data_IF_456725753373
#
_entry.id   IF_456725753373
#
_cell.length_a   1.000
_cell.length_b   1.000
_cell.length_c   1.000
_cell.angle_alpha   90.00
_cell.angle_beta   90.00
_cell.angle_gamma   90.00
#
_symmetry.space_group_name_H-M   'P 1'
#
loop_
_entity.id
_entity.type
_entity.pdbx_description
1 polymer ?
#
# COMPACT_ATOMS: atom_id res chain seq x y z
N UNK A 1 -15.28 -8.08 -10.39
CA UNK A 1 -14.69 -9.75 -10.94
C UNK A 1 -14.82 -10.13 -12.32
N UNK A 2 -15.42 -9.82 -13.38
CA UNK A 2 -15.27 -10.29 -14.37
C UNK A 2 -14.54 -11.31 -15.36
N UNK A 3 -13.57 -10.80 -15.24
CA UNK A 3 -12.95 -11.59 -15.52
C UNK A 3 -11.71 -12.94 -15.20
N UNK A 4 -11.73 -13.10 -13.84
CA UNK A 4 -10.54 -14.01 -12.56
C UNK A 4 -9.41 -13.81 -13.36
N UNK A 5 -9.25 -12.67 -13.34
CA UNK A 5 -7.59 -12.50 -13.42
C UNK A 5 -7.05 -12.60 -12.37
N UNK A 6 -5.85 -12.99 -12.96
CA UNK A 6 -5.04 -13.87 -11.89
C UNK A 6 -3.78 -12.96 -11.52
N UNK A 7 -3.34 -12.82 -10.57
CA UNK A 7 -2.10 -11.70 -9.97
C UNK A 7 -1.09 -11.64 -10.91
N UNK A 8 -0.17 -11.19 -11.23
CA UNK A 8 0.57 -10.75 -12.29
C UNK A 8 2.23 -10.75 -11.54
N UNK A 9 2.83 -11.67 -11.57
CA UNK A 9 4.06 -11.27 -10.61
C UNK A 9 3.93 -11.63 -9.20
N UNK A 10 3.06 -12.69 -8.87
CA UNK A 10 2.59 -12.56 -7.15
C UNK A 10 4.02 -13.26 -6.53
N UNK A 11 3.82 -12.67 -5.46
CA UNK A 11 4.60 -12.78 -4.43
C UNK A 11 4.36 -13.78 -3.34
N UNK A 12 3.20 -14.47 -3.54
CA UNK A 12 2.46 -15.31 -2.88
C UNK A 12 2.24 -14.63 -1.27
N UNK A 13 1.33 -15.68 -0.34
CA UNK A 13 1.16 -15.06 0.95
C UNK A 13 1.94 -13.88 1.18
N UNK A 14 3.34 -13.89 0.97
CA UNK A 14 4.09 -12.35 1.44
C UNK A 14 4.04 -11.00 0.52
N UNK A 15 3.45 -11.32 -0.68
CA UNK A 15 3.25 -9.87 -1.50
C UNK A 15 2.34 -9.21 -0.48
N UNK A 16 2.10 -7.42 -0.48
CA UNK A 16 1.44 -6.55 0.29
C UNK A 16 -0.34 -6.86 -0.53
N UNK A 17 -0.35 -7.80 -1.40
CA UNK A 17 -1.90 -7.60 -2.29
C UNK A 17 -1.31 -8.17 -3.38
N UNK A 18 -2.94 -8.54 -3.93
CA UNK A 18 -2.20 -9.46 -4.97
C UNK A 18 -2.44 -8.83 -6.68
N UNK A 19 -2.54 -7.89 -6.55
CA UNK A 19 -2.68 -6.68 -7.53
C UNK A 19 -2.07 -5.29 -7.39
N UNK A 20 -2.33 -4.83 -6.79
CA UNK A 20 -2.22 -3.12 -6.37
C UNK A 20 -0.82 -3.14 -5.50
N UNK A 21 -0.36 -1.90 -5.38
CA UNK A 21 0.54 -1.31 -4.22
C UNK A 21 0.41 0.27 -4.19
N UNK A 22 0.36 0.90 -5.06
CA UNK A 22 0.10 2.09 -4.73
C UNK A 22 -0.92 2.90 -3.98
N UNK A 23 -2.06 2.48 -4.14
CA UNK A 23 -3.60 2.47 -3.63
C UNK A 23 -3.12 2.50 -1.63
N UNK A 24 -1.78 1.64 -1.42
CA UNK A 24 -1.12 1.51 -0.15
C UNK A 24 -0.90 2.49 0.14
N UNK A 25 0.47 3.05 -0.75
CA UNK A 25 1.27 3.90 -0.48
C UNK A 25 0.84 5.95 -0.28
N UNK A 26 -0.40 5.74 -1.43
CA UNK A 26 -0.83 6.56 -1.14
C UNK A 26 -2.28 7.24 -0.05
N UNK A 27 -2.48 6.31 -0.33
CA UNK A 27 -3.49 5.76 1.15
C UNK A 27 -2.88 6.29 2.47
N UNK A 28 -1.67 5.98 2.60
CA UNK A 28 -0.86 6.16 3.96
C UNK A 28 -0.73 7.75 3.89
N UNK A 29 -0.76 7.85 2.07
CA UNK A 29 -0.14 9.53 2.81
C UNK A 29 -1.54 10.34 3.21
N UNK A 30 -3.16 10.31 2.72
CA UNK A 30 -3.75 10.98 3.05
C UNK A 30 -4.16 11.22 4.61
N UNK A 31 -3.08 9.99 5.39
CA UNK A 31 -3.65 9.97 6.66
C UNK A 31 -2.16 10.04 7.26
N UNK A 32 -1.32 11.05 6.83
CA UNK A 32 -0.24 11.50 7.53
C UNK A 32 -0.60 12.58 8.37
N UNK A 33 -2.26 13.54 8.12
CA UNK A 33 -2.64 14.16 9.01
C UNK A 33 -3.63 14.03 9.94
N UNK A 34 -3.50 12.64 9.89
CA UNK A 34 -5.18 12.58 10.52
C UNK A 34 -4.32 12.21 12.05
N UNK A 35 -2.81 12.43 12.56
CA UNK A 35 -2.52 12.08 13.73
C UNK A 35 -3.29 12.81 14.64
N UNK A 36 -3.43 14.12 14.42
CA UNK A 36 -4.12 14.52 16.02
C UNK A 36 -5.91 15.06 15.57
N UNK A 37 -7.22 14.49 16.38
CA UNK A 37 -7.65 15.21 17.14
C UNK A 37 -8.38 14.43 17.87
N UNK A 38 -7.19 14.78 19.15
CA UNK A 38 -7.88 15.18 20.82
C UNK A 38 -9.07 15.67 21.00
N UNK A 39 -9.64 16.10 22.27
CA UNK A 39 -10.03 17.23 23.22
C UNK A 39 -11.77 17.64 22.80
N UNK A 40 -11.95 17.44 21.47
CA UNK A 40 -13.26 17.82 20.52
C UNK A 40 -14.14 16.46 19.62
N UNK A 41 -13.43 15.74 19.74
CA UNK A 41 -14.05 13.96 19.31
C UNK A 41 -14.42 13.98 17.97
N UNK A 42 -13.81 13.70 17.23
CA UNK A 42 -14.10 12.99 15.70
C UNK A 42 -12.64 13.19 14.89
N UNK A 43 -11.76 12.17 14.32
CA UNK A 43 -12.11 10.47 14.42
C UNK A 43 -10.24 10.25 14.26
N UNK A 44 -9.84 9.83 14.75
CA UNK A 44 -8.35 8.99 15.34
C UNK A 44 -8.48 7.89 14.03
N UNK A 45 -8.10 7.73 12.95
CA UNK A 45 -7.84 6.99 12.23
C UNK A 45 -6.11 6.24 12.23
N UNK A 46 -6.11 5.11 12.90
CA UNK A 46 -5.22 4.31 13.37
C UNK A 46 -4.77 2.91 12.38
N UNK A 47 -3.68 2.36 12.12
CA UNK A 47 -3.27 1.59 11.37
C UNK A 47 -4.29 0.18 11.95
N UNK A 48 -4.33 0.00 13.21
CA UNK A 48 -4.91 -0.83 13.78
C UNK A 48 -6.46 -1.36 13.44
N UNK A 49 -7.03 -0.34 12.49
CA UNK A 49 -7.93 -0.51 12.07
C UNK A 49 -8.49 -1.62 10.63
N UNK A 50 -6.92 -1.34 10.55
CA UNK A 50 -6.62 -2.30 8.77
C UNK A 50 -6.96 -3.48 8.81
N UNK A 51 -7.42 -4.63 10.23
CA UNK A 51 -7.63 -5.56 10.01
C UNK A 51 -9.19 -5.87 10.33
N UNK A 52 -9.99 -4.54 10.50
CA UNK A 52 -11.08 -4.43 11.28
C UNK A 52 -12.33 -3.87 9.87
N UNK A 53 -12.91 -5.15 9.17
CA UNK A 53 -13.92 -5.29 8.28
C UNK A 53 -14.77 -4.01 8.69
N UNK A 54 -15.58 -4.06 9.53
CA UNK A 54 -16.85 -2.79 9.95
C UNK A 54 -15.42 -1.37 9.56
N UNK A 55 -14.75 -0.92 10.19
CA UNK A 55 -14.10 0.23 9.87
C UNK A 55 -13.41 0.38 8.49
N UNK A 56 -12.88 -0.86 7.95
CA UNK A 56 -12.68 -0.41 6.52
C UNK A 56 -13.79 0.03 5.62
N UNK A 57 -14.74 -1.18 5.77
CA UNK A 57 -16.21 -0.49 5.23
C UNK A 57 -16.76 0.53 5.13
N UNK A 58 -16.36 1.42 6.86
CA UNK A 58 -17.06 2.77 6.74
C UNK A 58 -15.66 4.28 5.99
N UNK A 59 -14.43 3.42 6.14
CA UNK A 59 -14.05 4.41 5.08
C UNK A 59 -13.35 4.22 3.92
N UNK A 60 -14.05 3.11 3.31
CA UNK A 60 -13.21 2.67 1.88
C UNK A 60 -14.00 4.33 0.75
N UNK A 61 -14.66 4.90 1.30
CA UNK A 61 -15.26 5.60 0.14
C UNK A 61 -14.46 7.00 -0.47
N UNK A 62 -13.81 7.56 1.16
CA UNK A 62 -13.16 8.37 1.40
C UNK A 62 -11.02 8.19 1.61
N UNK A 63 -10.90 6.96 1.90
CA UNK A 63 -9.18 7.02 1.94
C UNK A 63 -8.87 5.41 1.26
N UNK A 64 -7.96 5.65 0.12
CA UNK A 64 -7.55 5.01 -0.77
C UNK A 64 -7.09 3.65 -0.02
N UNK A 65 -6.49 3.85 0.96
CA UNK A 65 -5.95 2.49 1.78
C UNK A 65 -6.56 1.40 1.99
N UNK A 66 -7.89 2.04 2.83
CA UNK A 66 -8.99 1.46 3.37
C UNK A 66 -10.29 1.02 1.90
N UNK A 67 -10.23 1.66 1.08
CA UNK A 67 -10.77 1.14 -0.01
C UNK A 67 -10.06 -0.31 -0.48
N UNK A 68 -8.81 -0.36 -0.63
CA UNK A 68 -7.90 -1.65 -1.27
C UNK A 68 -8.03 -2.50 -0.16
N UNK A 69 -8.15 -2.43 1.27
CA UNK A 69 -8.30 -3.68 2.18
C UNK A 69 -10.03 -3.83 2.28
N UNK A 70 -10.89 -2.94 2.13
CA UNK A 70 -12.09 -3.28 2.09
C UNK A 70 -11.91 -4.25 0.61
N UNK A 71 -11.78 -4.06 -0.24
CA UNK A 71 -11.76 -5.00 -1.46
C UNK A 71 -10.98 -6.26 -0.98
N UNK A 72 -9.86 -6.65 -0.09
CA UNK A 72 -9.33 -7.71 0.32
C UNK A 72 -10.70 -8.73 0.94
N UNK A 73 -11.45 -7.79 2.11
CA UNK A 73 -12.14 -8.20 2.90
C UNK A 73 -13.47 -8.92 1.85
N UNK A 74 -13.76 -8.25 0.60
CA UNK A 74 -14.78 -8.74 -0.38
C UNK A 74 -14.46 -9.88 -1.26
N UNK A 75 -13.50 -10.14 -1.90
CA UNK A 75 -12.20 -11.20 -2.58
C UNK A 75 -11.83 -12.42 -1.56
N UNK A 76 -11.40 -12.28 -0.58
CA UNK A 76 -10.71 -13.16 0.43
C UNK A 76 -12.10 -13.90 1.39
N UNK A 77 -11.64 -14.81 2.26
CA UNK A 77 -12.38 -15.64 3.12
C UNK A 77 -11.43 -16.13 3.85
N UNK A 78 -11.53 -16.05 5.18
CA UNK A 78 -11.04 -16.81 6.22
C UNK A 78 -10.75 -15.79 6.97
N UNK A 79 -9.32 -16.25 7.64
CA UNK A 79 -8.61 -14.65 8.68
C UNK A 79 -7.58 -13.85 8.44
N UNK A 80 -7.90 -12.33 8.60
CA UNK A 80 -7.26 -11.76 7.31
C UNK A 80 -5.69 -12.10 7.49
N UNK A 81 -5.48 -12.46 8.97
CA UNK A 81 -3.55 -12.78 9.28
C UNK A 81 -3.40 -13.87 8.37
N UNK A 82 -4.22 -14.95 8.08
CA UNK A 82 -3.43 -16.11 7.32
C UNK A 82 -3.63 -15.77 5.77
N UNK A 83 -4.06 -14.94 4.75
CA UNK A 83 -4.50 -14.58 3.59
C UNK A 83 -3.68 -13.49 3.31
N UNK A 84 -3.92 -12.37 4.35
CA UNK A 84 -3.21 -11.19 4.13
C UNK A 84 -2.28 -10.70 5.53
N UNK A 85 -0.86 -11.65 5.76
CA UNK A 85 -0.21 -11.43 6.59
C UNK A 85 0.97 -10.18 6.83
N UNK A 86 1.32 -9.49 5.55
CA UNK A 86 1.84 -8.38 5.42
C UNK A 86 0.80 -7.36 5.96
N UNK A 87 -0.31 -7.28 5.60
CA UNK A 87 -1.23 -6.14 5.87
C UNK A 87 -1.50 -6.17 7.22
N UNK A 88 -1.68 -7.65 7.94
CA UNK A 88 -1.73 -7.84 9.33
C UNK A 88 -1.04 -7.26 10.24
N UNK A 89 0.57 -7.62 9.59
CA UNK A 89 1.91 -6.88 10.23
C UNK A 89 1.86 -5.56 10.29
N UNK A 90 1.07 -4.60 8.93
CA UNK A 90 1.27 -3.22 8.85
C UNK A 90 0.20 -2.66 9.84
N UNK A 91 -0.91 -3.32 10.30
CA UNK A 91 -1.76 -2.70 11.08
C UNK A 91 -1.13 -2.73 12.74
N UNK A 92 -0.17 -3.35 13.21
CA UNK A 92 0.70 -3.09 14.15
C UNK A 92 1.83 -1.76 14.05
N UNK A 93 2.14 -1.14 12.94
CA UNK A 93 2.64 -0.04 13.25
C UNK A 93 1.96 0.88 13.76
N UNK A 94 2.55 2.23 14.75
CA UNK A 94 2.02 2.76 15.92
C UNK A 94 1.29 4.19 15.02
N UNK A 95 1.88 4.54 13.51
CA UNK A 95 1.47 5.72 13.14
C UNK A 95 1.70 5.92 11.59
N UNK A 96 0.49 6.32 10.98
CA UNK A 96 0.57 6.54 9.16
C UNK A 96 2.11 7.14 9.11
N UNK A 97 2.72 8.00 9.07
CA UNK A 97 3.80 8.32 8.90
C UNK A 97 4.80 7.16 8.89
N UNK A 98 4.57 5.94 9.70
CA UNK A 98 5.80 5.21 9.49
C UNK A 98 5.64 4.11 8.55
N UNK A 99 3.92 4.09 8.41
CA UNK A 99 3.64 3.09 7.36
C UNK A 99 4.11 3.17 6.31
N UNK A 100 3.74 5.29 5.76
CA UNK A 100 3.79 5.68 4.72
C UNK A 100 5.11 5.87 4.04
N UNK A 101 6.05 5.99 5.00
CA UNK A 101 7.62 5.88 4.89
C UNK A 101 8.45 4.08 4.44
N UNK A 102 7.77 3.25 5.16
CA UNK A 102 7.16 1.76 5.16
C UNK A 102 6.80 1.13 3.88
N UNK A 103 6.14 1.77 3.22
CA UNK A 103 5.49 1.64 1.83
C UNK A 103 6.09 2.00 0.89
N UNK A 104 6.82 2.80 0.79
CA UNK A 104 7.46 3.68 0.23
C UNK A 104 9.33 2.74 -0.38
N UNK A 105 9.84 2.51 1.01
CA UNK A 105 10.67 1.65 0.65
C UNK A 105 10.27 0.02 0.31
N UNK A 106 9.72 -0.41 0.75
CA UNK A 106 8.64 -1.75 0.08
C UNK A 106 8.33 -1.52 -1.11
N UNK A 107 7.87 -0.27 -1.77
CA UNK A 107 7.33 -0.17 -3.27
C UNK A 107 9.04 -0.35 -4.27
N UNK A 108 9.98 0.45 -3.42
CA UNK A 108 11.55 0.36 -4.19
C UNK A 108 11.53 -0.72 -3.93
N UNK A 109 11.59 -1.85 -3.27
CA UNK A 109 12.63 -2.85 -3.30
C UNK A 109 11.56 -4.23 -3.89
N UNK A 110 10.36 -3.87 -3.36
CA UNK A 110 9.27 -5.35 -4.35
C UNK A 110 8.65 -5.08 -5.49
N UNK A 111 8.86 -3.40 -5.96
CA UNK A 111 8.39 -3.57 -7.37
C UNK A 111 9.30 -2.85 -8.20
N UNK A 112 9.65 -2.11 -8.06
CA UNK A 112 11.15 -0.81 -8.51
C UNK A 112 12.32 -1.52 -8.93
N UNK A 113 13.13 -2.48 -8.28
CA UNK A 113 13.84 -2.77 -8.25
C UNK A 113 13.88 -4.45 -8.32
N UNK A 114 12.80 -5.09 -8.52
CA UNK A 114 12.35 -6.36 -8.57
C UNK A 114 12.38 -6.69 -10.35
N UNK A 115 13.25 -7.17 -10.89
CA UNK A 115 13.27 -7.43 -12.53
C UNK A 115 11.80 -8.31 -12.80
N UNK A 116 11.27 -9.25 -12.64
CA UNK A 116 10.36 -10.15 -12.72
C UNK A 116 9.49 -8.96 -12.99
N UNK A 117 9.02 -7.95 -11.95
CA UNK A 117 7.43 -6.77 -11.78
C UNK A 117 8.06 -5.83 -13.30
N UNK A 118 9.06 -5.56 -12.67
CA UNK A 118 9.58 -3.84 -13.95
C UNK A 118 10.51 -4.33 -14.91
N UNK A 119 10.09 -5.65 -15.81
CA UNK A 119 10.71 -6.12 -16.97
C UNK A 119 9.64 -5.63 -17.76
N UNK A 120 8.95 -5.37 -17.53
CA UNK A 120 7.55 -4.55 -18.94
C UNK A 120 7.71 -3.35 -18.77
N UNK A 121 8.44 -2.49 -17.99
CA UNK A 121 8.25 -1.02 -18.17
C UNK A 121 8.74 -0.50 -19.32
N UNK A 122 8.17 0.77 -20.40
CA UNK A 122 8.71 0.93 -21.38
C UNK A 122 9.33 2.09 -20.94
N UNK A 123 10.50 2.28 -21.68
CA UNK A 123 11.23 3.44 -21.97
C UNK A 123 10.86 4.20 -23.48
N UNK A 124 11.27 5.66 -23.55
CA UNK A 124 10.34 6.29 -24.73
C UNK A 124 10.87 7.73 -24.74
N UNK A 125 10.48 8.72 -25.14
CA UNK A 125 11.23 10.04 -25.33
C UNK A 125 10.60 10.57 -24.33
N UNK A 126 9.55 9.83 -23.41
CA UNK A 126 8.70 11.06 -21.96
C UNK A 126 10.23 10.17 -20.81
N UNK A 127 10.34 8.78 -21.19
CA UNK A 127 10.83 8.44 -19.55
C UNK A 127 12.05 7.79 -20.36
N UNK A 128 13.03 8.55 -20.94
CA UNK A 128 14.28 7.79 -21.53
C UNK A 128 14.77 6.70 -20.38
N UNK A 129 15.72 5.96 -21.28
CA UNK A 129 16.70 4.92 -20.27
C UNK A 129 17.89 5.34 -20.35
N UNK A 130 18.28 6.57 -19.82
CA UNK A 130 19.66 7.31 -20.14
C UNK A 130 20.62 7.21 -18.23
N UNK A 131 21.70 7.08 -18.26
CA UNK A 131 22.25 6.80 -16.77
C UNK A 131 21.75 8.12 -16.32
N UNK A 132 21.78 7.60 -15.13
CA UNK A 132 21.26 8.90 -14.18
C UNK A 132 22.75 9.67 -13.93
N UNK A 133 22.46 11.01 -14.10
CA UNK A 133 24.13 11.63 -13.92
C UNK A 133 24.57 11.71 -12.45
N UNK A 134 25.34 11.86 -12.10
CA UNK A 134 26.06 11.76 -11.02
C UNK A 134 25.86 13.04 -10.45
N UNK A 135 25.73 12.19 -8.65
CA UNK A 135 25.02 13.16 -7.90
C UNK A 135 25.68 14.88 -8.15
N UNK A 136 25.07 15.86 -8.21
CA UNK A 136 26.28 17.21 -8.07
C UNK A 136 26.33 17.56 -6.49
N UNK A 137 27.54 17.21 -6.23
CA UNK A 137 28.14 17.71 -5.10
C UNK A 137 27.95 19.50 -4.88
N UNK A 138 26.93 19.79 -4.52
CA UNK A 138 27.11 21.31 -3.84
C UNK A 138 28.16 21.41 -2.83
N UNK A 139 29.14 21.83 -2.97
CA UNK A 139 30.40 22.04 -2.16
C UNK A 139 30.01 23.49 -1.42
#
# INVERSE_FOLDING_TARGET
MTYKMEPAGSHGAWGLDDFQFLPYYFGAAQLLGSSDCDSMGNLTITPVYIPEPRKCAQLKDDYLFFAAVNYIFETKTGMFAEHSPVLWGVSAVAAWPKVHSGMMKMFMAEVLYKYPVIQHFKFGSIFPFEKPEPPTIHR
#
